data_IF_618515315219
#
_entry.id   IF_618515315219
#
_cell.length_a   1.000
_cell.length_b   1.000
_cell.length_c   1.000
_cell.angle_alpha   90.00
_cell.angle_beta   90.00
_cell.angle_gamma   90.00
#
_symmetry.space_group_name_H-M   'P 1'
#
loop_
_entity.id
_entity.type
_entity.pdbx_description
1 polymer ?
#
# COMPACT_ATOMS: atom_id res chain seq x y z
N UNK A 1 10.67 -15.92 -10.62
CA UNK A 1 9.64 -15.07 -11.45
C UNK A 1 8.79 -14.22 -10.92
N UNK A 2 8.77 -13.31 -10.85
CA UNK A 2 7.05 -12.75 -10.35
C UNK A 2 5.52 -13.43 -10.77
N UNK A 3 4.56 -12.99 -10.00
CA UNK A 3 3.22 -14.17 -10.99
C UNK A 3 2.98 -13.17 -11.51
N UNK A 4 2.40 -13.76 -12.34
CA UNK A 4 1.87 -13.19 -13.38
C UNK A 4 0.55 -12.42 -13.61
N UNK A 5 -0.20 -11.71 -12.53
CA UNK A 5 -1.31 -10.90 -12.31
C UNK A 5 -0.40 -9.57 -11.59
N UNK A 6 0.58 -9.70 -11.72
CA UNK A 6 1.16 -7.97 -11.41
C UNK A 6 1.70 -7.60 -12.85
N UNK A 7 1.86 -8.72 -14.16
CA UNK A 7 1.26 -7.91 -15.30
C UNK A 7 -0.01 -7.29 -15.64
N UNK A 8 -1.04 -8.22 -15.13
CA UNK A 8 -2.39 -7.90 -15.85
C UNK A 8 -2.76 -6.85 -15.36
N UNK A 9 -2.58 -6.77 -13.48
CA UNK A 9 -3.51 -6.03 -12.55
C UNK A 9 -2.70 -4.43 -12.47
N UNK A 10 -1.53 -4.85 -12.67
CA UNK A 10 -0.33 -3.37 -12.27
C UNK A 10 0.25 -2.79 -13.56
N UNK A 11 0.16 -3.44 -14.23
CA UNK A 11 0.43 -2.90 -16.00
C UNK A 11 1.99 -2.88 -16.33
N UNK A 12 2.49 -3.33 -15.06
CA UNK A 12 4.00 -3.61 -15.73
C UNK A 12 4.55 -4.26 -16.99
N UNK A 13 4.98 -3.62 -17.87
CA UNK A 13 4.96 -4.09 -19.22
C UNK A 13 6.41 -5.00 -18.94
N UNK A 14 7.87 -4.36 -17.98
CA UNK A 14 8.65 -5.58 -17.64
C UNK A 14 8.87 -5.87 -16.24
N UNK A 15 8.41 -6.90 -15.83
CA UNK A 15 8.87 -7.47 -14.49
C UNK A 15 10.38 -7.76 -14.72
N UNK A 16 11.28 -7.03 -14.04
CA UNK A 16 12.28 -7.77 -13.43
C UNK A 16 12.21 -8.43 -12.49
N UNK A 17 13.61 -9.10 -12.28
CA UNK A 17 13.52 -10.24 -11.41
C UNK A 17 12.85 -9.82 -9.86
N UNK A 18 12.71 -8.52 -9.34
CA UNK A 18 12.55 -8.39 -8.19
C UNK A 18 11.49 -6.71 -8.60
N UNK A 19 10.57 -6.79 -7.47
CA UNK A 19 9.96 -5.42 -7.39
C UNK A 19 9.77 -4.47 -6.06
N UNK A 20 9.89 -3.15 -5.80
CA UNK A 20 10.10 -2.65 -5.20
C UNK A 20 8.61 -2.16 -5.15
N UNK A 21 8.56 -1.91 -3.14
CA UNK A 21 7.47 -1.72 -2.61
C UNK A 21 7.67 -1.01 -1.73
N UNK A 22 7.99 0.61 -1.76
CA UNK A 22 8.57 1.53 -1.14
C UNK A 22 7.72 3.28 -0.75
N UNK A 23 7.79 4.03 0.13
CA UNK A 23 7.16 4.54 0.16
C UNK A 23 7.35 5.53 1.93
N UNK A 24 6.79 6.06 2.32
CA UNK A 24 7.03 6.61 3.82
C UNK A 24 6.16 5.90 4.79
N UNK A 25 6.61 5.39 6.09
CA UNK A 25 6.46 4.83 6.98
C UNK A 25 4.41 5.03 6.86
N UNK A 26 4.00 6.17 7.39
CA UNK A 26 2.72 6.63 7.53
C UNK A 26 2.49 7.98 6.73
N UNK A 27 1.20 8.33 6.33
CA UNK A 27 1.00 9.22 5.86
C UNK A 27 0.94 10.47 6.80
N UNK A 28 1.88 11.43 6.54
CA UNK A 28 1.73 12.59 7.98
C UNK A 28 0.94 14.02 7.05
N UNK A 29 1.48 14.26 5.90
CA UNK A 29 1.19 15.04 5.05
C UNK A 29 1.11 14.99 3.32
N UNK A 30 0.11 16.14 2.46
CA UNK A 30 0.05 16.11 1.24
C UNK A 30 1.46 15.74 0.97
N UNK A 31 2.44 17.20 1.13
CA UNK A 31 3.29 17.48 0.97
C UNK A 31 4.75 16.10 1.00
N UNK A 32 4.98 15.64 2.47
CA UNK A 32 5.67 14.50 2.17
C UNK A 32 5.07 13.32 1.35
N UNK A 33 4.22 12.99 0.96
CA UNK A 33 3.75 11.66 0.59
C UNK A 33 4.42 12.09 -0.64
N UNK A 34 3.67 13.43 -2.21
CA UNK A 34 4.23 13.59 -2.59
C UNK A 34 5.67 13.65 -3.32
N UNK A 35 6.43 14.21 -2.44
CA UNK A 35 8.00 14.08 -2.82
C UNK A 35 8.55 13.03 -2.48
N UNK A 36 7.81 12.12 -1.47
CA UNK A 36 8.26 10.98 -1.57
C UNK A 36 8.49 9.94 -3.03
N UNK A 37 6.96 10.06 -3.08
CA UNK A 37 6.58 9.59 -4.54
C UNK A 37 7.70 10.35 -5.96
N UNK A 38 7.32 11.61 -6.02
CA UNK A 38 8.27 11.42 -7.04
C UNK A 38 9.91 11.34 -6.90
N UNK A 39 10.27 11.29 -5.80
CA UNK A 39 11.96 10.95 -5.95
C UNK A 39 11.74 9.66 -5.59
N UNK A 40 11.25 8.53 -5.62
CA UNK A 40 11.14 6.92 -5.41
C UNK A 40 11.09 6.82 -7.25
N UNK A 41 9.63 7.27 -7.67
CA UNK A 41 9.75 7.21 -9.32
C UNK A 41 10.80 8.00 -10.12
N UNK A 42 11.71 9.00 -9.94
CA UNK A 42 12.52 9.18 -10.75
C UNK A 42 13.57 8.29 -10.77
N UNK A 43 14.01 7.55 -9.49
CA UNK A 43 15.06 6.68 -8.86
C UNK A 43 14.17 5.00 -9.94
N UNK A 44 13.21 4.67 -9.11
CA UNK A 44 12.59 3.75 -10.20
C UNK A 44 12.78 3.32 -11.57
N UNK A 45 12.32 4.87 -12.00
CA UNK A 45 12.63 4.86 -13.87
C UNK A 45 13.65 4.76 -14.61
N UNK A 46 14.23 5.24 -13.64
CA UNK A 46 16.32 5.46 -13.86
C UNK A 46 16.79 3.67 -14.16
N UNK A 47 16.13 3.47 -13.04
CA UNK A 47 16.74 2.15 -13.04
C UNK A 47 15.94 0.61 -13.76
N UNK A 48 14.92 1.38 -14.49
CA UNK A 48 13.72 0.51 -14.80
C UNK A 48 13.21 -0.29 -14.12
N UNK A 49 13.08 -0.21 -12.42
CA UNK A 49 12.48 -1.08 -11.29
C UNK A 49 10.68 -0.77 -11.33
N UNK A 50 10.18 -1.46 -11.49
CA UNK A 50 8.64 -1.92 -11.04
C UNK A 50 9.06 -2.11 -9.71
N UNK A 51 7.62 -0.47 -9.72
CA UNK A 51 7.55 0.00 -8.32
C UNK A 51 6.21 0.44 -7.83
N UNK A 52 5.59 0.23 -6.82
CA UNK A 52 4.71 0.38 -6.09
C UNK A 52 4.30 1.29 -4.70
N UNK A 53 4.07 2.43 -4.87
CA UNK A 53 3.98 3.26 -3.76
C UNK A 53 3.56 2.85 -2.79
N UNK A 54 4.08 3.08 -1.51
CA UNK A 54 3.18 2.32 -0.46
C UNK A 54 3.37 3.40 0.94
N UNK A 55 2.28 3.76 1.42
CA UNK A 55 2.07 4.57 2.72
C UNK A 55 0.89 4.23 3.49
N UNK A 56 1.03 3.73 4.79
CA UNK A 56 -0.03 3.36 5.62
C UNK A 56 -1.00 4.96 5.93
N UNK A 57 -2.11 4.03 5.89
CA UNK A 57 -2.99 5.34 6.51
C UNK A 57 -2.89 6.18 7.95
N UNK A 58 -3.06 4.68 8.64
CA UNK A 58 -2.60 4.83 10.23
C UNK A 58 -1.47 3.56 10.65
N UNK A 59 -1.48 3.91 11.74
CA UNK A 59 -0.68 2.73 12.46
C UNK A 59 -1.08 2.38 13.30
N UNK A 60 -1.44 1.16 14.13
CA UNK A 60 -2.36 0.37 14.67
C UNK A 60 -1.29 -0.39 15.85
N UNK A 61 -0.27 -0.58 15.80
CA UNK A 61 0.92 -1.51 16.43
C UNK A 61 1.89 -0.30 17.25
N UNK A 62 1.72 0.75 17.46
CA UNK A 62 2.37 1.62 18.20
C UNK A 62 2.37 0.94 19.71
N UNK A 63 3.93 1.01 20.34
CA UNK A 63 3.96 1.14 21.91
C UNK A 63 3.44 2.31 22.96
N UNK A 64 3.27 3.35 22.13
CA UNK A 64 3.23 4.19 23.06
C UNK A 64 1.97 4.95 22.76
N UNK A 65 0.84 5.20 23.21
CA UNK A 65 -0.47 5.73 22.70
C UNK A 65 -0.37 7.37 22.71
N UNK A 66 0.79 8.17 22.73
CA UNK A 66 1.34 9.09 22.55
C UNK A 66 2.32 9.40 21.23
N UNK A 67 2.05 8.33 20.34
CA UNK A 67 3.07 8.36 19.48
C UNK A 67 2.00 8.80 18.08
N UNK A 68 3.08 9.47 17.18
CA UNK A 68 1.68 9.63 15.93
C UNK A 68 1.55 8.50 15.00
N UNK A 69 -0.39 8.47 15.09
CA UNK A 69 -1.25 7.20 14.29
C UNK A 69 -1.68 7.47 13.34
N UNK A 70 -1.71 9.22 12.32
CA UNK A 70 -1.69 9.26 10.86
C UNK A 70 -2.61 10.35 11.49
N UNK A 71 -3.15 10.78 10.44
CA UNK A 71 -3.81 11.85 9.83
C UNK A 71 -5.38 11.48 9.88
N UNK A 72 -6.59 12.37 9.62
CA UNK A 72 -7.60 11.75 9.44
C UNK A 72 -7.60 10.94 8.37
N UNK A 73 -8.78 9.82 8.75
CA UNK A 73 -8.88 8.93 6.99
C UNK A 73 -9.31 9.03 6.24
N UNK A 74 -10.07 10.08 5.62
CA UNK A 74 -10.67 10.18 4.80
C UNK A 74 -9.45 11.53 3.86
N UNK A 75 -8.91 12.47 4.97
CA UNK A 75 -7.45 13.49 4.67
C UNK A 75 -6.82 12.03 4.13
N UNK A 76 -6.15 11.01 4.91
CA UNK A 76 -5.34 10.20 4.37
C UNK A 76 -5.31 8.95 2.93
N UNK A 77 -6.64 9.09 3.05
CA UNK A 77 -6.70 7.83 1.39
C UNK A 77 -7.40 9.05 0.26
N UNK A 78 -7.48 10.14 0.56
CA UNK A 78 -7.42 11.01 -0.39
C UNK A 78 -6.32 11.60 -1.14
N UNK A 79 -5.36 11.32 0.02
CA UNK A 79 -3.59 12.13 -0.35
C UNK A 79 -3.27 10.52 -1.01
N UNK A 80 -3.57 9.15 -0.91
CA UNK A 80 -3.00 8.29 -1.53
C UNK A 80 -3.76 8.28 -2.38
N UNK A 81 -5.08 8.15 -3.25
CA UNK A 81 -5.33 8.42 -4.57
C UNK A 81 -4.98 9.35 -5.32
N UNK A 82 -5.05 10.39 -4.93
CA UNK A 82 -4.39 11.71 -5.63
C UNK A 82 -2.37 11.21 -6.12
N UNK A 83 -1.94 10.55 -4.77
CA UNK A 83 -0.69 10.59 -5.57
C UNK A 83 -0.67 9.00 -6.80
N UNK A 84 -1.57 7.90 -6.79
CA UNK A 84 -1.37 7.17 -7.69
C UNK A 84 -1.81 7.36 -8.72
N UNK A 85 -2.88 8.40 -8.90
CA UNK A 85 -2.95 9.18 -10.31
C UNK A 85 -1.99 10.05 -10.78
N UNK A 86 -1.96 10.96 -9.51
CA UNK A 86 -1.01 12.26 -10.53
C UNK A 86 0.80 11.41 -10.69
N UNK A 87 1.01 10.65 -9.77
CA UNK A 87 2.87 9.88 -10.41
C UNK A 87 2.08 8.64 -11.07
N UNK A 88 0.74 8.63 -11.97
CA UNK A 88 1.12 7.07 -12.61
C UNK A 88 1.73 5.67 -11.69
N UNK A 89 1.38 5.62 -10.58
CA UNK A 89 2.04 4.25 -9.61
C UNK A 89 0.97 3.26 -9.18
N UNK A 90 0.92 2.48 -9.30
CA UNK A 90 0.07 1.11 -8.55
C UNK A 90 0.45 1.92 -6.50
N UNK A 91 -1.02 2.04 -6.34
CA UNK A 91 -0.73 2.60 -4.55
C UNK A 91 -1.35 1.23 -3.53
N UNK A 92 -0.07 1.15 -2.59
CA UNK A 92 -0.39 0.14 -1.01
C UNK A 92 -0.82 0.24 0.17
N UNK A 93 -1.39 0.33 0.56
CA UNK A 93 -1.64 0.79 2.07
C UNK A 93 -2.33 -0.81 2.71
N UNK A 94 -2.18 -0.59 4.39
CA UNK A 94 -2.74 -1.56 5.24
C UNK A 94 -4.01 -1.64 5.84
N UNK A 95 -4.99 -2.43 5.57
CA UNK A 95 -6.10 -2.65 6.45
C UNK A 95 -6.26 -2.90 7.66
N UNK A 96 -6.37 -3.10 8.66
CA UNK A 96 -7.07 -3.02 10.16
C UNK A 96 -8.76 -3.49 10.18
N UNK A 97 -8.90 -4.12 9.91
CA UNK A 97 -10.52 -4.28 9.65
C UNK A 97 -11.23 -5.34 8.52
N UNK A 98 -11.78 -5.59 8.32
CA UNK A 98 -12.64 -6.51 7.25
C UNK A 98 -13.49 -5.26 6.44
N UNK A 99 -14.22 -4.08 7.38
CA UNK A 99 -14.48 -2.77 6.53
C UNK A 99 -13.76 -2.26 5.76
N UNK A 100 -12.49 -2.06 6.53
CA UNK A 100 -11.25 -0.93 5.99
C UNK A 100 -10.74 -1.82 4.74
N UNK A 101 -10.83 -2.93 5.07
CA UNK A 101 -10.76 -3.57 3.35
C UNK A 101 -11.69 -3.56 2.69
N UNK A 102 -12.98 -3.45 2.41
CA UNK A 102 -13.55 -3.59 1.91
C UNK A 102 -13.85 -1.88 1.04
N UNK A 103 -13.93 -0.46 1.66
CA UNK A 103 -13.43 0.44 1.89
C UNK A 103 -12.67 1.13 0.59
N UNK A 104 -11.04 0.44 0.82
CA UNK A 104 -10.08 0.53 0.64
C UNK A 104 -10.05 -0.42 -0.83
N UNK A 105 -10.61 -1.53 -1.05
CA UNK A 105 -10.36 -2.03 -2.16
C UNK A 105 -10.70 -1.23 -3.39
N UNK A 106 -11.91 -0.73 -3.35
CA UNK A 106 -11.84 0.49 -4.32
C UNK A 106 -11.09 1.33 -4.79
N UNK A 107 -10.43 1.60 -4.25
CA UNK A 107 -9.33 2.89 -4.00
C UNK A 107 -8.17 2.56 -4.44
N UNK A 108 -7.38 1.50 -3.71
CA UNK A 108 -5.63 0.82 -3.82
C UNK A 108 -5.44 0.03 -4.85
N UNK A 109 -4.66 -0.34 -4.97
CA UNK A 109 -4.27 -1.56 -6.31
C UNK A 109 -3.82 -2.44 -5.55
N UNK A 110 -3.45 -2.30 -4.16
CA UNK A 110 -2.72 -3.74 -3.51
C UNK A 110 -3.35 -3.42 -1.97
N UNK A 111 -4.00 -4.44 -1.24
CA UNK A 111 -4.36 -4.09 -0.01
C UNK A 111 -3.01 -5.00 0.92
N UNK A 112 -2.38 -4.47 1.94
CA UNK A 112 -1.42 -5.22 2.48
C UNK A 112 -2.53 -5.17 4.25
N UNK A 113 -2.04 -6.64 4.23
CA UNK A 113 -2.41 -7.15 5.96
C UNK A 113 -1.23 -7.33 6.81
N UNK A 114 -1.11 -6.15 7.61
CA UNK A 114 -0.29 -6.71 8.75
C UNK A 114 0.24 -7.40 9.55
N UNK A 115 1.40 -7.65 9.68
CA UNK A 115 1.95 -9.14 10.44
C UNK A 115 1.15 -9.37 11.85
N UNK A 116 0.59 -8.61 12.37
CA UNK A 116 0.17 -8.94 13.47
C UNK A 116 -0.98 -9.10 13.57
N UNK A 117 -2.18 -8.97 12.40
CA UNK A 117 -3.39 -9.28 11.81
C UNK A 117 -3.49 -10.69 10.70
N UNK A 118 -2.35 -10.95 10.68
CA UNK A 118 -2.14 -12.56 9.27
C UNK A 118 -2.73 -13.34 9.62
N UNK A 119 -2.93 -13.86 10.67
CA UNK A 119 -4.43 -14.96 10.71
C UNK A 119 -6.02 -14.65 11.28
N UNK A 120 -6.02 -12.56 11.01
CA UNK A 120 -7.79 -12.94 11.25
C UNK A 120 -8.51 -12.87 10.09
N UNK A 121 -9.50 -14.31 10.27
CA UNK A 121 -10.06 -14.78 8.88
C UNK A 121 -10.98 -13.50 8.78
N UNK A 122 -11.94 -13.25 9.40
CA UNK A 122 -12.62 -12.04 8.91
C UNK A 122 -11.90 -10.88 7.77
N UNK A 123 -10.59 -10.48 8.20
CA UNK A 123 -9.85 -9.64 7.38
C UNK A 123 -9.25 -9.75 6.14
N UNK A 124 -9.15 -11.32 6.15
CA UNK A 124 -8.36 -12.28 5.36
C UNK A 124 -9.39 -12.41 4.03
N UNK A 125 -10.85 -12.75 4.57
CA UNK A 125 -11.51 -13.05 3.64
C UNK A 125 -12.36 -11.82 2.66
N UNK A 126 -12.46 -10.70 3.87
CA UNK A 126 -12.93 -8.96 3.37
C UNK A 126 -11.81 -8.91 2.48
N UNK A 127 -10.52 -8.71 2.56
CA UNK A 127 -9.42 -8.38 1.25
C UNK A 127 -9.26 -9.32 0.17
N UNK A 128 -9.72 -10.59 0.48
CA UNK A 128 -9.53 -11.37 -0.92
C UNK A 128 -11.31 -11.56 -1.70
N UNK A 129 -12.13 -11.01 -1.15
CA UNK A 129 -13.74 -10.57 -1.94
C UNK A 129 -13.41 -8.95 -2.43
N UNK A 130 -12.82 -8.50 -2.47
CA UNK A 130 -12.15 -7.39 -3.31
C UNK A 130 -11.29 -7.43 -4.57
N UNK A 131 -10.81 -8.54 -5.12
CA UNK A 131 -10.16 -9.39 -6.08
C UNK A 131 -9.01 -8.35 -6.43
N UNK A 132 -8.68 -7.18 -5.58
CA UNK A 132 -7.42 -6.66 -5.71
C UNK A 132 -5.97 -7.82 -4.87
N UNK A 133 -5.13 -7.32 -5.38
CA UNK A 133 -3.91 -8.34 -4.53
C UNK A 133 -3.69 -8.19 -3.27
N UNK A 134 -3.47 -8.73 -2.72
CA UNK A 134 -3.09 -8.51 -1.64
C UNK A 134 -1.96 -9.26 -0.95
N UNK A 135 -1.26 -8.31 0.00
CA UNK A 135 0.09 -8.62 0.54
C UNK A 135 0.20 -8.86 1.83
N UNK A 136 0.57 -9.81 2.31
CA UNK A 136 0.02 -11.07 3.60
C UNK A 136 1.35 -10.61 4.39
N UNK A 137 1.48 -9.68 5.52
CA UNK A 137 3.05 -10.13 6.07
C UNK A 137 2.99 -11.01 6.65
N UNK A 138 4.08 -11.91 6.35
CA UNK A 138 4.37 -12.96 7.79
C UNK A 138 4.16 -12.62 9.00
N UNK A 139 3.27 -12.89 9.91
CA UNK A 139 3.67 -13.25 11.15
C UNK A 139 4.83 -13.54 12.43
N UNK A 140 4.88 -12.75 13.07
CA UNK A 140 6.40 -12.74 13.84
C UNK A 140 6.89 -14.34 14.98
N UNK A 141 5.49 -14.89 14.59
CA UNK A 141 5.25 -16.25 15.71
C UNK A 141 5.11 -17.63 15.22
#
# INVERSE_FOLDING_TARGET
>A
MLPKYFKEDLGFKNLSSFLLISGPCVVESKSVVFKTCEKLKTITDKHKIPFIFKASYKKANRTSGKSFKGIDFDKAISILENVGLDFNVPVLTDVHSALEAEILGDIVDVIQIPAFLCRQTDILEAAGNTKKIVNIKKGQF
#
